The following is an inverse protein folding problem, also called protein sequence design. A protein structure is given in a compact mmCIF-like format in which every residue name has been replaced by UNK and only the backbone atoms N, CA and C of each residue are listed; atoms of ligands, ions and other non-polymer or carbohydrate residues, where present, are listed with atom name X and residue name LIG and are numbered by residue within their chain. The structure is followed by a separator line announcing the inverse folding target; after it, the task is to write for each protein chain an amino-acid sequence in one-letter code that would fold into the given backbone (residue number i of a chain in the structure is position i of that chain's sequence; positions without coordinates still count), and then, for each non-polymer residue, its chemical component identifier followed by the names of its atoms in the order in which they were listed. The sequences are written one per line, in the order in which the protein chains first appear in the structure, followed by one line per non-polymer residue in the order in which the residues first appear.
data_IF_142297883043
#
_entry.id   IF_142297883043
#
_cell.length_a   1.000
_cell.length_b   1.000
_cell.length_c   1.000
_cell.angle_alpha   90.00
_cell.angle_beta   90.00
_cell.angle_gamma   90.00
#
_symmetry.space_group_name_H-M   'P 1'
#
loop_
_entity.id
_entity.type
_entity.pdbx_description
1 polymer ?
#
# COMPACT_ATOMS: atom_id res chain seq x y z
N UNK A 1 1.37 7.93 -21.26
CA UNK A 1 1.71 6.71 -20.01
C UNK A 1 1.17 5.99 -19.91
N UNK A 2 1.45 4.45 -19.30
CA UNK A 2 0.50 3.38 -19.48
C UNK A 2 0.68 2.95 -18.02
N UNK A 3 0.98 3.69 -16.91
CA UNK A 3 0.78 3.38 -15.17
C UNK A 3 0.56 4.50 -14.55
N UNK A 4 -0.28 4.39 -13.82
CA UNK A 4 -0.88 5.63 -12.85
C UNK A 4 -0.57 5.38 -11.17
N UNK A 5 -0.14 5.71 -10.05
CA UNK A 5 0.13 5.82 -8.80
C UNK A 5 -0.99 6.65 -8.07
N UNK A 6 -1.62 6.08 -7.43
CA UNK A 6 -3.00 6.98 -6.40
C UNK A 6 -2.69 6.55 -4.91
N UNK A 7 -2.37 8.05 -4.40
CA UNK A 7 -2.48 7.39 -2.68
C UNK A 7 -3.81 7.29 -2.04
N UNK A 8 -3.59 5.96 -1.30
CA UNK A 8 -4.43 5.40 -0.75
C UNK A 8 -4.54 6.29 0.64
N UNK A 9 -5.54 7.23 1.03
CA UNK A 9 -5.93 8.39 1.85
C UNK A 9 -4.70 9.33 1.53
N UNK A 10 -4.56 10.44 2.04
CA UNK A 10 -3.93 11.60 2.13
C UNK A 10 -2.36 10.63 1.57
N UNK A 11 -1.61 11.91 1.44
CA UNK A 11 0.06 12.25 1.40
C UNK A 11 0.43 13.27 1.44
N UNK A 12 1.89 13.21 1.36
CA UNK A 12 2.46 14.94 1.24
C UNK A 12 2.20 15.80 0.57
N UNK A 13 1.65 15.42 -0.76
CA UNK A 13 1.23 16.01 -1.75
C UNK A 13 -0.13 16.65 -1.91
N UNK A 14 -0.88 16.25 -0.46
CA UNK A 14 -2.33 16.38 -0.62
C UNK A 14 -2.68 17.74 -0.09
N UNK A 15 -3.17 18.78 0.11
CA UNK A 15 -3.67 19.83 0.79
C UNK A 15 -4.05 19.62 1.86
N UNK A 16 -4.39 18.59 2.76
CA UNK A 16 -4.84 18.27 3.68
C UNK A 16 -4.75 17.02 4.15
N UNK A 17 -4.95 16.57 5.65
CA UNK A 17 -4.38 14.97 5.92
C UNK A 17 -6.07 14.39 6.23
N UNK A 18 -6.51 13.55 5.62
CA UNK A 18 -7.46 12.82 5.58
C UNK A 18 -7.79 11.14 5.69
N UNK A 19 -8.34 10.47 5.53
CA UNK A 19 -8.80 9.09 5.11
C UNK A 19 -10.37 9.05 5.33
N UNK A 20 -10.29 7.61 4.82
CA UNK A 20 -11.89 7.29 4.39
C UNK A 20 -12.56 6.62 5.83
N UNK A 21 -12.20 6.29 6.37
CA UNK A 21 -12.47 5.87 8.11
C UNK A 21 -12.27 6.11 9.08
N UNK A 22 -12.86 7.41 9.28
CA UNK A 22 -12.26 8.32 10.46
C UNK A 22 -12.94 7.98 11.80
N UNK A 23 -13.77 6.86 12.06
CA UNK A 23 -14.43 6.59 13.18
C UNK A 23 -13.88 5.31 14.52
N UNK A 24 -13.46 5.65 15.51
CA UNK A 24 -12.74 4.79 16.21
C UNK A 24 -12.83 3.16 16.17
N UNK A 25 -12.87 2.42 16.18
CA UNK A 25 -12.69 1.18 16.33
C UNK A 25 -13.46 0.50 15.28
N UNK A 26 -14.08 1.25 14.56
CA UNK A 26 -15.00 0.41 13.40
C UNK A 26 -14.43 -0.37 12.61
N UNK A 27 -14.48 -1.45 13.03
CA UNK A 27 -13.62 -2.53 12.59
C UNK A 27 -14.50 -3.84 11.43
N UNK A 28 -15.43 -3.14 11.54
CA UNK A 28 -16.52 -3.96 10.55
C UNK A 28 -16.16 -2.94 9.38
N UNK A 29 -15.80 -1.79 9.11
CA UNK A 29 -15.77 -0.23 8.47
C UNK A 29 -17.01 -0.11 7.99
N UNK A 30 -18.02 0.34 8.39
CA UNK A 30 -19.33 0.49 8.36
C UNK A 30 -19.25 2.24 8.15
N UNK A 31 -18.71 2.93 8.96
CA UNK A 31 -18.44 4.40 8.28
C UNK A 31 -17.06 4.78 7.39
N UNK A 32 -17.24 3.91 6.82
CA UNK A 32 -16.00 3.92 5.13
C UNK A 32 -17.00 4.63 4.63
N UNK A 33 -16.23 6.02 4.24
CA UNK A 33 -16.43 6.96 2.96
C UNK A 33 -16.25 6.69 1.87
N UNK A 34 -17.56 5.92 1.37
CA UNK A 34 -17.54 4.92 -0.34
C UNK A 34 -18.11 5.86 -1.32
N UNK A 35 -18.01 7.64 -0.60
CA UNK A 35 -18.07 8.67 -1.13
C UNK A 35 -16.58 9.11 -2.35
N UNK A 36 -15.49 8.78 -1.44
CA UNK A 36 -13.87 9.31 -1.46
C UNK A 36 -13.75 10.92 -1.61
N UNK A 37 -14.35 11.22 -0.42
CA UNK A 37 -14.47 12.43 -0.49
C UNK A 37 -13.95 13.14 -0.82
N UNK A 38 -12.47 12.79 -0.10
CA UNK A 38 -11.03 13.41 0.22
C UNK A 38 -10.34 13.33 -1.30
N UNK A 39 -10.53 12.10 -1.93
CA UNK A 39 -10.53 12.19 -3.57
C UNK A 39 -11.24 13.12 -4.13
N UNK A 40 -12.19 12.86 -4.25
CA UNK A 40 -13.55 14.09 -4.98
C UNK A 40 -12.95 15.36 -4.50
N UNK A 41 -12.70 16.37 -3.23
CA UNK A 41 -12.97 17.34 -2.84
C UNK A 41 -11.00 17.98 -3.38
N UNK A 42 -9.74 17.20 -3.41
CA UNK A 42 -8.69 17.21 -4.64
C UNK A 42 -8.90 17.27 -5.69
N UNK A 43 -10.04 16.47 -6.11
CA UNK A 43 -9.89 16.56 -8.23
C UNK A 43 -9.37 15.35 -8.14
N UNK A 44 -8.64 14.79 -7.51
CA UNK A 44 -8.31 13.39 -8.06
C UNK A 44 -8.99 12.34 -8.79
N UNK A 45 -10.12 12.33 -8.53
CA UNK A 45 -11.28 11.37 -9.26
C UNK A 45 -11.55 12.21 -10.23
N UNK A 46 -12.12 13.16 -10.66
CA UNK A 46 -11.87 14.03 -12.11
C UNK A 46 -10.40 13.66 -12.95
N UNK A 47 -9.47 13.96 -12.10
CA UNK A 47 -8.18 13.82 -12.70
C UNK A 47 -7.59 11.87 -13.78
N UNK A 48 -8.32 11.16 -12.77
CA UNK A 48 -8.53 10.08 -13.17
C UNK A 48 -9.41 9.33 -14.24
N UNK A 49 -10.64 10.13 -14.42
CA UNK A 49 -11.25 10.10 -15.29
C UNK A 49 -10.73 10.68 -16.24
N UNK A 50 -10.54 12.16 -16.80
CA UNK A 50 -9.82 12.75 -17.57
C UNK A 50 -8.58 12.22 -18.12
N UNK A 51 -7.79 11.53 -17.70
CA UNK A 51 -6.65 10.69 -17.74
C UNK A 51 -7.32 8.74 -18.66
N UNK A 52 -8.20 8.31 -18.15
CA UNK A 52 -9.06 6.92 -18.22
C UNK A 52 -9.48 7.12 -19.99
N UNK A 53 -10.02 8.31 -20.03
CA UNK A 53 -10.87 8.92 -21.57
C UNK A 53 -9.42 8.71 -22.16
N UNK A 54 -8.40 9.16 -22.46
CA UNK A 54 -7.23 9.38 -23.61
C UNK A 54 -6.26 8.31 -23.03
N UNK A 55 -6.10 7.18 -21.79
CA UNK A 55 -5.40 6.27 -22.02
C UNK A 55 -5.70 5.31 -21.28
N UNK A 56 -5.31 3.90 -21.91
CA UNK A 56 -5.51 2.98 -20.62
C UNK A 56 -4.09 2.81 -19.90
N UNK A 57 -4.81 2.68 -18.52
CA UNK A 57 -3.45 2.83 -17.57
C UNK A 57 -3.50 1.79 -16.52
N UNK A 58 -2.82 1.11 -16.18
CA UNK A 58 -2.51 0.14 -15.21
C UNK A 58 -2.39 1.00 -13.81
N UNK A 59 -3.69 1.40 -13.18
CA UNK A 59 -3.99 2.08 -11.94
C UNK A 59 -3.05 0.87 -10.65
N UNK A 60 -2.57 1.49 -9.73
CA UNK A 60 -2.29 0.95 -8.53
C UNK A 60 -2.48 2.11 -7.26
N UNK A 61 -2.79 1.63 -5.99
CA UNK A 61 -2.59 1.83 -4.54
C UNK A 61 -1.41 2.00 -4.25
N UNK A 62 -1.11 3.28 -3.20
CA UNK A 62 -0.39 2.75 -2.06
C UNK A 62 -1.09 3.80 -1.06
N UNK A 63 -1.08 3.07 0.26
CA UNK A 63 -1.07 3.83 1.36
C UNK A 63 -0.19 4.34 2.03
N UNK A 64 0.08 6.22 2.51
CA UNK A 64 1.10 6.25 2.92
C UNK A 64 0.74 6.29 4.89
N UNK A 65 -1.03 6.33 5.31
CA UNK A 65 -1.14 5.74 6.86
C UNK A 65 -2.29 5.24 6.65
N UNK A 66 -2.36 4.36 7.71
CA UNK A 66 -3.71 4.07 8.20
C UNK A 66 -4.57 5.11 8.72
N UNK A 67 -5.57 4.99 9.47
CA UNK A 67 -6.56 5.72 9.79
C UNK A 67 -5.54 5.97 11.65
N UNK A 68 -6.34 7.07 12.42
CA UNK A 68 -5.38 6.76 13.49
C UNK A 68 -5.31 5.84 14.35
N UNK A 69 -6.74 5.31 14.81
CA UNK A 69 -7.47 4.43 15.09
C UNK A 69 -6.75 3.19 15.33
N UNK A 70 -5.98 2.95 14.37
CA UNK A 70 -5.66 1.56 13.59
C UNK A 70 -3.86 1.61 13.77
N UNK A 71 -2.88 2.69 14.27
CA UNK A 71 -1.87 3.07 15.03
C UNK A 71 -2.46 2.62 16.32
N UNK A 72 -1.16 2.16 16.42
CA UNK A 72 -0.05 2.14 18.14
C UNK A 72 -0.23 3.25 18.96
N UNK A 73 -0.85 2.90 19.84
CA UNK A 73 -1.38 4.36 20.67
C UNK A 73 -1.98 5.69 19.85
N UNK A 74 -2.97 5.48 19.13
CA UNK A 74 -3.95 6.15 18.05
C UNK A 74 -2.97 7.00 17.67
N UNK A 75 -1.84 6.97 17.36
CA UNK A 75 -1.01 7.80 16.72
C UNK A 75 -1.39 8.39 15.20
N UNK A 76 -1.61 9.95 15.22
CA UNK A 76 -1.91 10.96 13.95
C UNK A 76 -1.22 10.01 12.77
N UNK A 77 -2.48 10.37 11.78
CA UNK A 77 -1.69 9.70 10.37
C UNK A 77 -0.31 10.19 9.91
N UNK A 78 -0.30 11.82 10.36
CA UNK A 78 1.64 12.18 9.80
C UNK A 78 2.39 11.63 10.70
N UNK A 79 3.84 11.44 10.24
CA UNK A 79 4.96 10.52 11.04
C UNK A 79 4.25 8.91 11.10
N UNK A 80 4.90 8.41 12.14
CA UNK A 80 4.90 6.92 12.50
C UNK A 80 5.56 6.29 13.65
N UNK A 81 4.67 5.55 14.47
CA UNK A 81 5.18 5.02 15.69
C UNK A 81 5.65 3.92 15.27
N UNK A 82 6.51 3.13 16.11
CA UNK A 82 7.01 1.69 15.65
C UNK A 82 6.97 0.99 16.95
N UNK A 83 6.08 -0.60 16.54
CA UNK A 83 5.28 -0.89 15.56
C UNK A 83 4.58 0.36 15.22
N UNK A 84 4.04 0.37 13.74
CA UNK A 84 2.72 1.32 13.41
C UNK A 84 1.71 1.06 13.59
N UNK A 85 1.13 -0.53 12.97
CA UNK A 85 0.05 -0.73 13.60
C UNK A 85 -0.24 -1.70 15.24
N UNK A 86 -1.34 -1.18 15.74
CA UNK A 86 -1.97 -1.90 16.93
C UNK A 86 -1.70 -3.57 16.67
N UNK A 87 -1.63 -4.23 17.73
CA UNK A 87 -0.62 -5.55 17.64
C UNK A 87 -1.91 -6.54 17.83
N UNK A 88 -3.01 -6.01 18.01
CA UNK A 88 -4.06 -6.98 18.20
C UNK A 88 -4.65 -7.06 16.82
N UNK A 89 -5.08 -8.79 16.59
CA UNK A 89 -5.93 -9.14 15.41
C UNK A 89 -6.34 -8.80 14.61
N UNK A 90 -7.31 -7.92 15.43
CA UNK A 90 -8.88 -6.90 15.02
C UNK A 90 -8.62 -5.69 13.72
N UNK A 91 -7.31 -5.13 14.54
CA UNK A 91 -6.85 -3.36 13.58
C UNK A 91 -6.18 -4.24 12.23
N UNK A 92 -4.74 -5.36 12.28
CA UNK A 92 -4.45 -5.59 11.42
C UNK A 92 -5.56 -6.48 10.00
N UNK A 93 -6.50 -6.94 10.81
CA UNK A 93 -7.38 -7.77 10.22
C UNK A 93 -8.35 -6.04 9.14
N UNK A 94 -8.58 -5.39 10.17
CA UNK A 94 -9.63 -4.54 9.67
C UNK A 94 -8.86 -3.33 8.61
N UNK A 95 -7.74 -3.24 8.85
CA UNK A 95 -6.56 -2.44 7.62
C UNK A 95 -6.49 -3.23 6.61
N UNK A 96 -6.44 -4.77 6.81
CA UNK A 96 -6.81 -5.43 5.18
C UNK A 96 -7.80 -5.33 4.55
N UNK A 97 -8.78 -5.78 5.30
CA UNK A 97 -10.48 -5.15 4.53
C UNK A 97 -10.98 -3.73 4.44
N UNK A 98 -9.92 -2.84 4.53
CA UNK A 98 -9.97 -1.28 3.97
C UNK A 98 -9.63 -1.35 2.94
N UNK A 99 -7.88 -1.70 2.32
CA UNK A 99 -7.37 -2.23 0.90
C UNK A 99 -9.05 -2.40 0.09
N UNK A 100 -9.67 -4.02 0.45
CA UNK A 100 -10.73 -3.99 -0.37
C UNK A 100 -11.60 -2.89 -0.66
N UNK A 101 -12.30 -2.34 0.43
CA UNK A 101 -13.18 -1.40 0.51
C UNK A 101 -13.05 -0.28 -0.24
N UNK A 102 -11.58 0.08 -0.19
CA UNK A 102 -10.64 1.00 -1.24
C UNK A 102 -10.93 0.67 -2.47
N UNK A 103 -10.63 -0.36 -2.99
CA UNK A 103 -10.24 -1.01 -4.41
C UNK A 103 -11.79 -0.72 -5.08
N UNK A 104 -12.63 -1.40 -3.90
CA UNK A 104 -14.07 -1.76 -4.56
C UNK A 104 -15.07 -0.38 -4.59
N UNK A 105 -14.64 0.73 -4.02
CA UNK A 105 -15.26 2.33 -3.76
C UNK A 105 -14.66 3.24 -5.22
N UNK A 106 -13.23 2.66 -5.34
CA UNK A 106 -12.67 3.23 -7.02
C UNK A 106 -13.73 2.61 -7.78
N UNK A 107 -13.99 1.07 -7.82
CA UNK A 107 -14.38 0.37 -8.83
C UNK A 107 -15.56 0.81 -9.00
N UNK A 108 -16.33 0.94 -7.89
CA UNK A 108 -17.97 1.78 -8.01
C UNK A 108 -18.01 3.16 -8.88
N UNK A 109 -16.83 3.86 -8.97
CA UNK A 109 -16.44 5.25 -9.60
C UNK A 109 -16.18 4.85 -11.56
N UNK A 110 -16.16 3.34 -11.86
CA UNK A 110 -15.59 3.03 -12.50
C UNK A 110 -13.84 3.48 -12.92
N UNK A 111 -13.09 3.21 -11.77
CA UNK A 111 -11.93 3.39 -12.27
C UNK A 111 -11.35 2.46 -11.76
N UNK A 112 -10.57 1.06 -12.63
CA UNK A 112 -10.14 -0.08 -12.04
C UNK A 112 -9.03 -0.32 -11.42
N UNK A 113 -8.56 -0.65 -10.44
CA UNK A 113 -7.73 -0.94 -9.80
C UNK A 113 -6.98 -2.10 -10.47
N UNK A 114 -5.73 -1.95 -10.94
CA UNK A 114 -4.29 -3.21 -11.58
C UNK A 114 -4.25 -3.81 -10.07
N UNK A 115 -3.36 -2.78 -8.98
CA UNK A 115 -2.72 -3.65 -8.10
C UNK A 115 -2.40 -2.60 -6.82
N UNK A 116 -1.81 -3.12 -5.82
CA UNK A 116 -1.58 -2.35 -4.53
C UNK A 116 -0.04 -2.26 -4.07
N UNK A 117 0.30 -1.63 -3.22
CA UNK A 117 1.50 -1.78 -2.75
C UNK A 117 1.11 -1.92 -1.24
N UNK A 118 1.94 -2.96 -0.54
CA UNK A 118 1.42 -2.95 1.37
C UNK A 118 1.29 -1.70 1.48
N UNK A 119 2.13 -0.78 1.66
CA UNK A 119 2.62 0.21 2.42
C UNK A 119 3.80 0.91 1.57
N UNK A 120 3.24 2.81 1.55
CA UNK A 120 4.09 3.44 0.92
C UNK A 120 5.30 3.77 1.62
N UNK A 121 6.58 3.46 1.65
CA UNK A 121 8.18 3.31 2.37
C UNK A 121 7.91 3.11 3.91
N UNK A 122 7.70 2.05 4.32
CA UNK A 122 7.58 0.94 4.66
C UNK A 122 8.95 1.06 6.22
N UNK A 123 9.78 1.06 5.61
CA UNK A 123 11.22 1.41 6.26
C UNK A 123 11.36 2.27 6.91
N UNK A 124 10.38 3.71 6.54
CA UNK A 124 10.79 4.94 6.92
C UNK A 124 10.32 4.79 8.23
N UNK A 125 11.31 5.13 9.60
CA UNK A 125 10.55 5.16 10.63
C UNK A 125 11.44 6.69 11.20
N UNK A 126 11.60 7.62 11.11
CA UNK A 126 11.96 8.58 11.31
C UNK A 126 11.05 9.57 11.20
N UNK A 127 10.31 10.64 12.41
CA UNK A 127 8.98 11.37 12.42
C UNK A 127 9.13 12.32 11.24
N UNK A 128 8.32 12.40 10.32
CA UNK A 128 8.15 13.11 9.29
C UNK A 128 7.12 14.54 9.44
N UNK A 129 6.76 15.18 8.93
CA UNK A 129 5.70 16.25 8.36
C UNK A 129 4.84 15.60 7.74
N UNK A 130 5.05 14.16 7.39
CA UNK A 130 3.54 13.93 6.69
C UNK A 130 3.42 12.19 6.76
N UNK A 131 2.56 11.82 6.01
CA UNK A 131 1.76 10.84 6.61
C UNK A 131 2.91 9.32 5.95
N UNK A 132 2.82 8.23 7.40
CA UNK A 132 3.28 7.18 7.43
C UNK A 132 2.89 6.39 8.00
N UNK A 133 3.64 5.10 7.70
CA UNK A 133 3.04 3.61 8.50
C UNK A 133 4.53 2.88 8.36
N UNK A 134 5.48 2.74 9.67
CA UNK A 134 6.52 2.32 9.44
C UNK A 134 6.17 0.32 9.39
N UNK A 135 6.95 -0.29 8.98
CA UNK A 135 7.00 -1.95 9.15
C UNK A 135 8.50 -2.63 8.91
N UNK A 136 9.03 -3.18 9.92
CA UNK A 136 10.16 -4.06 9.48
C UNK A 136 9.68 -5.30 8.73
N UNK A 137 10.65 -5.79 7.45
CA UNK A 137 11.19 -6.91 6.44
C UNK A 137 9.71 -7.96 7.13
N UNK A 138 9.91 -8.33 8.61
CA UNK A 138 8.86 -9.59 8.72
C UNK A 138 7.75 -8.77 9.56
N UNK A 139 7.62 -7.67 9.83
CA UNK A 139 6.17 -7.18 9.72
C UNK A 139 5.47 -6.98 8.50
N UNK A 140 5.87 -6.57 7.10
CA UNK A 140 5.58 -6.56 6.31
C UNK A 140 5.30 -8.10 5.69
N UNK A 141 6.25 -9.33 5.98
CA UNK A 141 5.80 -10.91 5.89
C UNK A 141 4.29 -11.00 6.57
N UNK A 142 4.75 -10.86 7.88
CA UNK A 142 3.48 -11.34 8.84
C UNK A 142 1.88 -10.59 8.35
N UNK A 143 1.79 -9.50 8.22
CA UNK A 143 1.18 -8.94 7.26
C UNK A 143 0.54 -9.30 6.34
N UNK A 144 1.34 -9.51 5.30
CA UNK A 144 0.63 -9.78 4.14
C UNK A 144 0.21 -11.53 3.99
N UNK A 145 1.48 -12.20 5.02
CA UNK A 145 1.15 -13.78 5.06
C UNK A 145 -0.49 -14.02 5.80
N UNK A 146 -1.15 -13.41 6.78
CA UNK A 146 -1.78 -13.58 7.92
C UNK A 146 -3.08 -12.08 7.30
N UNK A 147 -3.12 -11.46 7.05
CA UNK A 147 -4.10 -10.61 7.15
C UNK A 147 -4.39 -10.30 5.38
N UNK A 148 -3.22 -9.34 4.76
CA UNK A 148 -3.43 -8.80 3.85
C UNK A 148 -3.74 -9.55 2.05
N UNK A 149 -2.79 -10.56 2.24
CA UNK A 149 -2.45 -11.45 1.09
C UNK A 149 -3.97 -12.56 0.89
N UNK A 150 -3.90 -12.98 2.22
CA UNK A 150 -5.27 -14.01 1.83
C UNK A 150 -6.98 -13.27 1.97
N UNK A 151 -7.02 -11.94 2.18
CA UNK A 151 -7.92 -11.10 2.00
C UNK A 151 -8.35 -10.47 0.54
N UNK A 152 -7.08 -10.33 0.23
CA UNK A 152 -7.39 -9.47 -1.19
C UNK A 152 -7.08 -10.93 -2.03
N UNK A 153 -6.89 -12.09 -1.85
CA UNK A 153 -6.74 -13.31 -2.52
C UNK A 153 -8.49 -13.75 -2.15
N UNK A 154 -9.17 -13.85 -1.47
CA UNK A 154 -10.40 -13.95 -1.31
C UNK A 154 -11.05 -13.22 -1.64
N UNK A 155 -11.03 -11.78 -2.00
CA UNK A 155 -12.41 -11.26 -2.78
C UNK A 155 -11.92 -10.86 -3.96
N UNK A 156 -10.67 -10.87 -4.75
CA UNK A 156 -10.51 -10.30 -5.93
C UNK A 156 -9.69 -11.47 -6.52
N UNK A 157 -9.19 -13.01 -6.14
CA UNK A 157 -8.17 -13.44 -6.56
C UNK A 157 -6.63 -12.76 -6.92
N UNK A 158 -6.39 -13.28 -8.52
CA UNK A 158 -5.07 -12.83 -8.95
C UNK A 158 -5.26 -11.94 -9.91
N UNK A 159 -6.85 -11.13 -9.56
CA UNK A 159 -7.04 -9.82 -10.52
C UNK A 159 -6.43 -8.51 -9.59
N UNK A 160 -6.13 -8.57 -9.18
CA UNK A 160 -5.60 -7.51 -7.97
C UNK A 160 -4.10 -7.79 -7.74
N UNK A 161 -3.16 -7.15 -8.30
CA UNK A 161 -1.38 -7.44 -8.14
C UNK A 161 -1.42 -6.75 -6.90
N UNK A 162 -0.59 -7.97 -5.82
CA UNK A 162 0.02 -6.55 -4.35
C UNK A 162 1.78 -6.97 -4.65
N UNK A 163 2.00 -5.85 -4.58
CA UNK A 163 3.21 -5.64 -4.17
C UNK A 163 3.88 -5.11 -2.74
N UNK A 164 4.81 -5.51 -2.47
CA UNK A 164 5.66 -5.11 -1.49
C UNK A 164 7.04 -4.53 -1.36
N UNK A 165 7.39 -3.92 -0.23
CA UNK A 165 8.67 -3.19 0.15
C UNK A 165 8.17 -1.41 -0.34
N UNK A 166 7.73 -1.08 -1.81
CA UNK A 166 7.64 0.10 -2.19
C UNK A 166 8.43 1.62 -1.41
N UNK A 167 9.90 1.03 -1.33
CA UNK A 167 11.04 1.88 -1.12
C UNK A 167 11.84 2.06 -1.65
N UNK A 168 13.25 2.49 -1.08
CA UNK A 168 14.29 2.51 -1.84
C UNK A 168 15.32 1.54 -2.03
N UNK A 169 15.67 1.42 -2.94
CA UNK A 169 16.31 0.09 -3.93
C UNK A 169 17.28 -0.14 -3.13
N UNK A 170 18.14 -0.12 -2.30
CA UNK A 170 19.08 0.23 -1.26
C UNK A 170 18.74 -1.55 -0.02
N UNK A 171 17.39 -1.13 0.18
CA UNK A 171 16.83 -2.16 1.05
C UNK A 171 16.39 -3.43 0.08
N UNK A 172 16.27 -3.37 -1.07
CA UNK A 172 15.50 -4.56 -1.87
C UNK A 172 15.72 -5.81 -1.61
N UNK A 173 17.35 -6.17 -1.51
CA UNK A 173 17.42 -7.54 -1.02
C UNK A 173 17.35 -7.56 0.31
N UNK A 174 17.23 -6.81 1.44
CA UNK A 174 17.30 -7.50 2.61
C UNK A 174 15.39 -7.32 3.11
N UNK A 175 14.65 -6.88 2.41
CA UNK A 175 13.16 -7.02 2.61
C UNK A 175 12.76 -8.35 1.57
N UNK A 176 13.23 -8.72 0.22
CA UNK A 176 13.02 -9.38 -0.30
C UNK A 176 13.24 -10.67 0.09
N UNK A 177 14.85 -11.05 0.91
CA UNK A 177 15.67 -12.13 1.45
C UNK A 177 14.97 -12.52 2.43
N UNK A 178 13.81 -12.09 3.53
CA UNK A 178 12.65 -12.50 4.30
C UNK A 178 11.69 -12.42 4.21
N UNK A 179 10.90 -11.79 3.45
CA UNK A 179 9.74 -11.58 2.83
C UNK A 179 9.16 -12.82 1.61
N UNK A 180 10.05 -12.93 0.79
CA UNK A 180 10.11 -14.24 -0.58
C UNK A 180 10.51 -15.31 0.30
N UNK A 181 11.25 -15.84 1.40
CA UNK A 181 11.48 -17.14 1.84
C UNK A 181 10.47 -17.82 2.75
N UNK A 182 9.32 -16.71 2.93
CA UNK A 182 7.98 -17.02 3.45
C UNK A 182 6.63 -17.59 2.41
N UNK A 183 6.82 -18.52 2.36
CA UNK A 183 6.52 -19.61 1.31
C UNK A 183 4.20 -18.83 1.28
N UNK A 184 4.28 -18.95 2.62
CA UNK A 184 2.54 -18.51 3.12
C UNK A 184 2.44 -17.30 2.45
N UNK A 185 3.35 -16.06 2.64
CA UNK A 185 3.70 -15.00 2.42
C UNK A 185 3.58 -14.42 0.68
N UNK A 186 4.78 -15.38 0.24
CA UNK A 186 5.42 -15.42 -1.19
C UNK A 186 3.75 -15.55 -2.21
N UNK A 187 3.13 -16.59 -1.88
CA UNK A 187 2.22 -16.78 -2.85
C UNK A 187 1.33 -15.56 -3.27
N UNK A 188 1.12 -15.06 -2.64
CA UNK A 188 0.16 -13.58 -2.76
C UNK A 188 0.78 -12.57 -3.54
N UNK A 189 2.29 -12.30 -3.37
CA UNK A 189 3.08 -11.29 -3.99
C UNK A 189 3.52 -11.13 -5.46
N UNK A 190 2.82 -10.27 -6.21
CA UNK A 190 3.01 -9.96 -7.89
C UNK A 190 4.75 -9.90 -7.78
N UNK A 191 5.33 -8.95 -7.16
CA UNK A 191 6.50 -8.21 -7.04
C UNK A 191 6.75 -7.32 -6.14
N UNK A 192 8.38 -6.50 -6.12
CA UNK A 192 8.60 -5.15 -5.24
C UNK A 192 7.83 -3.97 -5.87
N UNK A 193 7.76 -2.78 -5.32
CA UNK A 193 7.63 -1.64 -5.27
C UNK A 193 8.77 -0.92 -5.20
N UNK A 194 9.96 -0.04 -5.99
CA UNK A 194 11.14 0.12 -5.94
C UNK A 194 11.49 1.67 -6.12
N UNK A 195 11.77 3.14 -4.96
CA UNK A 195 11.98 4.09 -5.20
C UNK A 195 13.89 4.10 -6.04
N UNK A 196 13.48 5.51 -6.21
CA UNK A 196 15.23 5.75 -7.26
C UNK A 196 15.71 6.17 -6.09
N UNK A 197 14.97 7.30 -5.27
CA UNK A 197 15.79 8.25 -4.04
C UNK A 197 17.26 7.52 -3.93
N UNK A 198 18.29 8.36 -3.31
CA UNK A 198 19.54 8.18 -2.54
C UNK A 198 20.38 7.33 -4.04
N UNK A 199 21.62 7.21 -3.82
CA UNK A 199 22.71 6.75 -5.18
C UNK A 199 22.67 5.88 -5.62
N UNK A 200 23.18 5.45 -7.09
CA UNK A 200 23.37 4.82 -7.81
C UNK A 200 23.19 3.17 -7.52
N UNK A 201 22.43 2.42 -6.68
CA UNK A 201 22.17 1.33 -6.38
C UNK A 201 21.72 0.14 -6.97
N UNK A 202 21.79 0.27 -8.31
CA UNK A 202 21.56 -0.21 -9.43
C UNK A 202 22.37 -1.89 -9.27
N UNK A 203 22.86 -2.52 -8.15
CA UNK A 203 23.39 -3.54 -8.00
C UNK A 203 22.65 -4.79 -7.54
N UNK A 204 21.76 -3.87 -6.29
CA UNK A 204 20.70 -4.75 -5.93
C UNK A 204 19.57 -5.12 -6.59
N UNK A 205 19.27 -4.78 -7.59
CA UNK A 205 18.14 -5.08 -8.72
C UNK A 205 19.00 -6.04 -9.75
N UNK A 206 19.96 -5.69 -9.83
CA UNK A 206 20.65 -6.89 -10.92
C UNK A 206 20.75 -8.08 -10.05
N UNK A 207 20.89 -7.93 -8.33
CA UNK A 207 20.77 -9.31 -7.44
C UNK A 207 19.19 -9.96 -7.76
N UNK A 208 18.52 -9.08 -7.24
CA UNK A 208 16.79 -9.57 -7.51
C UNK A 208 16.27 -10.18 -8.73
N UNK A 209 17.21 -9.56 -9.60
CA UNK A 209 16.50 -10.09 -11.24
C UNK A 209 17.33 -11.25 -11.62
N UNK A 210 18.38 -11.33 -10.47
CA UNK A 210 18.89 -12.79 -10.74
C UNK A 210 18.43 -14.13 -9.86
N UNK A 211 18.25 -13.59 -8.95
CA UNK A 211 17.16 -14.51 -7.60
C UNK A 211 16.05 -14.75 -7.84
N UNK A 212 15.30 -13.90 -7.69
CA UNK A 212 13.63 -13.59 -7.97
C UNK A 212 13.12 -13.36 -9.18
N UNK A 213 13.60 -13.19 -10.31
CA UNK A 213 13.32 -12.13 -11.44
C UNK A 213 12.64 -13.22 -12.20
N UNK A 214 12.83 -14.56 -12.35
CA UNK A 214 11.97 -15.27 -12.85
C UNK A 214 10.57 -15.44 -12.24
N UNK A 215 10.23 -15.29 -11.14
CA UNK A 215 8.89 -15.69 -10.36
C UNK A 215 8.29 -13.98 -10.06
N UNK A 216 8.97 -13.41 -9.60
CA UNK A 216 8.50 -12.05 -8.98
C UNK A 216 8.71 -10.48 -10.37
N UNK A 217 8.02 -9.28 -10.10
CA UNK A 217 8.33 -8.33 -10.57
C UNK A 217 8.70 -7.42 -9.86
N UNK A 218 9.24 -6.06 -10.74
CA UNK A 218 10.35 -5.32 -10.46
C UNK A 218 8.82 -3.95 -10.82
N UNK A 219 8.50 -3.10 -10.07
CA UNK A 219 7.97 -2.07 -10.37
C UNK A 219 8.64 -0.71 -9.84
N UNK A 220 8.67 0.38 -11.22
CA UNK A 220 9.49 1.57 -10.26
C UNK A 220 8.23 2.29 -10.19
N UNK A 221 7.89 2.49 -8.59
CA UNK A 221 6.96 3.49 -7.99
C UNK A 221 7.26 4.65 -7.12
#
# INVERSE_FOLDING_TARGET
YTMGRIPINSCDFSPYTYNFDNVSDDFTLEHFDDSLKGDEDTGMIQLLHDALAVAKLKLFGSPWSPPYWMKAGNHPMVGSPYPCLKQDKKYKQAWADYFVRWIQAYEKKNIPIWGVTQQNEPLFYINFWWEACSFSPSQQTDFIRDYLGPTLNRTFGDRVKLMYMDFVKEFLMDVSDVLLQDSKAAQYIYGAGVHWYGFDQVYNLERFKTKYGGEYALLGT
#
